data_IF_262165604772
#
_entry.id   IF_262165604772
#
_cell.length_a   1.000
_cell.length_b   1.000
_cell.length_c   1.000
_cell.angle_alpha   90.00
_cell.angle_beta   90.00
_cell.angle_gamma   90.00
#
_symmetry.space_group_name_H-M   'P 1'
#
loop_
_entity.id
_entity.type
_entity.pdbx_description
1 polymer ?
#
# COMPACT_ATOMS: atom_id res chain seq x y z
N UNK A 1 -14.94 -12.08 -17.83
CA UNK A 1 -13.38 -11.62 -17.67
C UNK A 1 -13.96 -10.34 -16.81
N UNK A 2 -13.60 -10.42 -15.53
CA UNK A 2 -13.64 -9.33 -14.74
C UNK A 2 -12.70 -8.07 -15.24
N UNK A 3 -13.01 -6.88 -15.13
CA UNK A 3 -12.56 -6.09 -15.29
C UNK A 3 -11.04 -5.16 -14.74
N UNK A 4 -10.40 -4.97 -15.07
CA UNK A 4 -8.98 -4.72 -13.92
C UNK A 4 -8.39 -3.20 -14.25
N UNK A 5 -8.93 -2.71 -12.57
CA UNK A 5 -7.97 -1.15 -13.12
C UNK A 5 -6.86 -0.76 -12.36
N UNK A 6 -5.97 -0.66 -13.36
CA UNK A 6 -4.24 -0.49 -13.07
C UNK A 6 -3.95 0.20 -11.54
N UNK A 7 -3.04 0.20 -11.42
CA UNK A 7 -2.57 1.42 -10.39
C UNK A 7 -1.43 1.99 -11.50
N UNK A 8 -0.99 2.89 -11.06
CA UNK A 8 0.03 4.18 -11.79
C UNK A 8 1.53 3.43 -11.58
N UNK A 9 2.02 3.53 -12.49
CA UNK A 9 3.78 3.44 -11.99
C UNK A 9 3.99 4.00 -10.93
N UNK A 10 5.03 3.38 -10.00
CA UNK A 10 5.98 3.85 -9.18
C UNK A 10 6.50 5.57 -9.55
N UNK A 11 7.02 5.93 -10.40
CA UNK A 11 7.19 7.41 -10.70
C UNK A 11 6.51 8.38 -11.50
N UNK A 12 5.15 7.84 -10.88
CA UNK A 12 4.00 8.60 -11.63
C UNK A 12 3.21 9.19 -10.41
N UNK A 13 3.38 8.36 -9.41
CA UNK A 13 2.99 8.71 -8.05
C UNK A 13 2.95 10.34 -7.61
N UNK A 14 2.18 11.09 -6.92
CA UNK A 14 2.09 12.24 -6.65
C UNK A 14 1.44 12.14 -4.99
N UNK A 15 1.92 13.30 -3.65
CA UNK A 15 1.38 12.96 -2.59
C UNK A 15 -0.69 13.48 -2.92
N UNK A 16 -0.25 14.22 -3.75
CA UNK A 16 -1.82 15.05 -4.22
C UNK A 16 -2.75 13.94 -5.02
N UNK A 17 -2.05 13.40 -6.27
CA UNK A 17 -2.83 12.75 -6.96
C UNK A 17 -3.46 11.20 -6.30
N UNK A 18 -2.47 10.55 -5.75
CA UNK A 18 -2.26 9.50 -5.01
C UNK A 18 -2.61 8.87 -3.59
N UNK A 19 -2.04 10.02 -2.68
CA UNK A 19 -1.95 10.13 -1.57
C UNK A 19 -3.21 10.82 -0.67
N UNK A 20 -3.92 11.54 -1.50
CA UNK A 20 -5.03 12.48 -1.11
C UNK A 20 -6.34 12.24 -1.70
N UNK A 21 -6.70 11.79 -0.60
CA UNK A 21 -8.43 12.06 -0.77
C UNK A 21 -9.21 13.54 -1.56
N UNK A 22 -9.42 13.70 -2.55
CA UNK A 22 -9.38 14.97 -3.56
C UNK A 22 -11.08 14.90 -4.54
N UNK A 23 -11.78 15.94 -3.59
CA UNK A 23 -13.02 15.87 -5.06
C UNK A 23 -12.50 16.53 -6.35
N UNK A 24 -11.16 17.20 -6.71
CA UNK A 24 -10.93 17.72 -8.14
C UNK A 24 -9.80 17.00 -8.39
N UNK A 25 -9.57 15.48 -7.78
CA UNK A 25 -8.98 14.48 -8.83
C UNK A 25 -9.89 13.64 -9.39
N UNK A 26 -9.26 13.69 -10.93
CA UNK A 26 -10.42 13.16 -11.84
C UNK A 26 -10.49 11.72 -11.71
N UNK A 27 -11.26 10.71 -12.29
CA UNK A 27 -11.68 9.26 -12.17
C UNK A 27 -10.52 8.59 -12.65
N UNK A 28 -10.33 7.77 -12.28
CA UNK A 28 -9.40 6.91 -13.15
C UNK A 28 -10.12 5.67 -14.06
N UNK A 29 -11.47 5.42 -13.80
CA UNK A 29 -12.51 4.60 -14.25
C UNK A 29 -14.05 4.98 -13.58
N UNK A 30 -14.67 4.14 -14.66
CA UNK A 30 -16.37 4.87 -14.01
C UNK A 30 -16.48 3.41 -14.05
N UNK A 31 -18.10 3.01 -13.19
CA UNK A 31 -18.43 2.08 -12.74
C UNK A 31 -19.56 2.20 -12.33
N UNK A 32 -20.58 0.57 -13.17
CA UNK A 32 -21.96 0.66 -12.79
C UNK A 32 -22.06 0.28 -11.24
N UNK A 33 -23.02 0.76 -10.42
CA UNK A 33 -23.43 -0.17 -9.21
C UNK A 33 -24.06 -1.81 -9.54
N UNK A 34 -23.20 -2.69 -8.88
CA UNK A 34 -23.02 -3.93 -9.14
C UNK A 34 -21.81 -4.76 -9.61
N UNK A 35 -21.71 -3.89 -10.54
CA UNK A 35 -20.25 -4.25 -10.93
C UNK A 35 -18.91 -5.19 -10.38
N UNK A 36 -18.51 -5.70 -11.02
CA UNK A 36 -17.49 -6.44 -10.15
C UNK A 36 -16.22 -6.28 -10.66
N UNK A 37 -15.08 -5.97 -9.97
CA UNK A 37 -14.00 -4.96 -10.77
C UNK A 37 -12.79 -5.59 -9.67
N UNK A 38 -11.68 -5.75 -10.09
CA UNK A 38 -10.63 -5.99 -9.90
C UNK A 38 -8.84 -4.61 -10.02
N UNK A 39 -9.28 -4.32 -8.88
CA UNK A 39 -8.23 -3.23 -8.31
C UNK A 39 -6.34 -3.77 -7.97
N UNK A 40 -5.66 -3.05 -8.67
CA UNK A 40 -4.23 -3.48 -8.15
C UNK A 40 -4.20 -2.04 -7.58
N UNK A 41 -3.03 -2.70 -6.62
CA UNK A 41 -2.34 -1.60 -5.38
C UNK A 41 -0.84 -1.72 -5.59
N UNK A 42 -0.19 -0.48 -4.92
CA UNK A 42 0.94 -1.02 -4.25
C UNK A 42 0.76 -0.72 -2.88
N UNK A 43 1.83 -1.30 -2.26
CA UNK A 43 2.33 -1.11 -0.90
C UNK A 43 1.49 0.30 -0.39
N UNK A 44 1.67 -0.03 1.30
CA UNK A 44 1.95 1.97 1.77
C UNK A 44 3.22 2.66 1.30
N UNK A 45 3.76 1.94 1.38
CA UNK A 45 5.26 2.49 0.65
C UNK A 45 5.32 3.14 -0.64
N UNK A 46 4.49 2.63 -1.29
CA UNK A 46 4.58 2.95 -2.95
C UNK A 46 5.13 2.12 -3.89
N UNK A 47 5.90 1.14 -3.55
CA UNK A 47 6.63 0.37 -4.22
C UNK A 47 8.17 0.69 -4.09
N UNK A 48 8.77 1.53 -3.13
CA UNK A 48 9.55 2.25 -3.14
C UNK A 48 10.74 1.29 -2.20
N UNK A 49 9.89 0.74 -1.34
CA UNK A 49 11.02 -0.98 -0.61
C UNK A 49 10.86 -2.24 -1.26
N UNK A 50 11.55 -3.03 -0.90
CA UNK A 50 11.56 -4.66 -1.15
C UNK A 50 12.71 -5.46 -0.72
N UNK A 51 13.11 -6.15 -1.53
CA UNK A 51 13.96 -7.46 -0.72
C UNK A 51 15.00 -6.80 -0.56
N UNK A 52 16.03 -5.81 -1.26
CA UNK A 52 16.94 -5.25 -1.70
C UNK A 52 17.12 -4.23 -1.16
N UNK A 53 15.75 -3.64 -0.63
CA UNK A 53 15.93 -2.14 -0.60
C UNK A 53 15.18 -2.22 0.77
N UNK A 54 15.49 -1.29 1.49
CA UNK A 54 14.68 -0.82 3.17
C UNK A 54 14.09 0.78 2.60
N UNK A 55 13.48 1.13 3.78
CA UNK A 55 12.56 2.92 3.26
C UNK A 55 13.74 3.97 4.02
N UNK A 56 14.63 3.41 4.68
CA UNK A 56 15.74 4.18 4.81
C UNK A 56 16.51 4.67 4.16
N UNK A 57 17.11 3.64 2.67
CA UNK A 57 17.79 3.25 1.45
C UNK A 57 16.88 4.44 0.51
N UNK A 58 15.36 4.29 1.06
CA UNK A 58 14.37 4.86 -0.45
C UNK A 58 14.85 6.49 0.21
N UNK A 59 14.68 6.90 1.27
CA UNK A 59 14.75 8.57 1.78
C UNK A 59 15.42 8.61 1.37
N UNK A 60 16.74 8.30 1.88
CA UNK A 60 18.12 8.65 1.52
C UNK A 60 18.80 8.32 -0.26
N UNK A 61 17.85 8.01 -0.73
CA UNK A 61 17.73 8.21 -2.53
C UNK A 61 16.90 9.19 -2.82
N UNK A 62 16.10 10.21 -2.03
CA UNK A 62 14.71 11.18 -2.39
C UNK A 62 13.60 10.51 -3.31
N UNK A 63 13.55 8.73 -3.08
CA UNK A 63 12.55 8.45 -3.66
C UNK A 63 11.09 8.28 -2.83
N UNK A 64 10.95 9.39 -1.32
CA UNK A 64 9.62 9.10 -0.25
C UNK A 64 9.22 10.77 -1.48
N UNK A 65 8.32 10.39 -1.96
CA UNK A 65 7.29 11.46 -2.43
C UNK A 65 5.65 10.52 -2.14
N UNK A 66 5.51 9.73 -2.61
CA UNK A 66 3.51 9.52 -2.47
C UNK A 66 3.78 7.89 -1.62
N UNK A 67 3.66 8.04 -0.31
CA UNK A 67 3.11 7.45 0.85
C UNK A 67 2.15 6.73 0.55
N UNK A 68 1.24 5.74 1.33
CA UNK A 68 -0.02 5.23 1.12
C UNK A 68 -0.95 5.71 -0.08
N UNK A 69 -0.16 5.29 -1.52
CA UNK A 69 -1.28 5.61 -2.36
C UNK A 69 -2.33 4.58 -2.66
N UNK A 70 -3.33 5.29 -3.39
CA UNK A 70 -4.52 4.69 -3.52
C UNK A 70 -4.22 4.32 -5.06
N UNK A 71 -5.13 3.26 -5.61
CA UNK A 71 -5.62 3.24 -6.81
C UNK A 71 -7.07 4.13 -6.92
N UNK A 72 -7.53 4.75 -7.75
CA UNK A 72 -8.70 5.40 -7.56
C UNK A 72 -8.21 7.15 -7.80
N UNK A 73 -9.51 7.97 -7.75
CA UNK A 73 -10.66 7.62 -7.76
C UNK A 73 -11.59 6.85 -8.67
N UNK A 74 -12.61 6.03 -8.35
CA UNK A 74 -13.55 4.82 -9.47
C UNK A 74 -14.47 6.15 -9.04
N UNK A 75 -15.15 6.84 -10.07
CA UNK A 75 -17.04 7.20 -10.58
C UNK A 75 -17.93 5.86 -10.31
N UNK A 76 -18.49 6.72 -9.52
CA UNK A 76 -19.80 5.08 -9.55
C UNK A 76 -21.67 5.79 -10.32
N UNK A 77 -21.42 5.23 -11.38
CA UNK A 77 -22.63 5.98 -12.00
C UNK A 77 -23.93 6.10 -11.23
N UNK A 78 -24.35 7.53 -11.53
CA UNK A 78 -25.74 7.92 -10.79
C UNK A 78 -25.95 7.76 -9.19
N UNK A 79 -24.30 7.82 -8.56
CA UNK A 79 -24.31 8.10 -6.91
C UNK A 79 -24.65 9.62 -6.71
N UNK A 80 -24.93 9.90 -6.01
CA UNK A 80 -25.19 11.24 -5.45
C UNK A 80 -24.87 11.74 -3.77
N UNK A 81 -24.73 12.77 -3.45
CA UNK A 81 -24.38 13.14 -2.10
C UNK A 81 -25.54 12.91 -1.44
N UNK A 82 -25.02 11.80 -0.28
CA UNK A 82 -26.18 11.49 0.72
C UNK A 82 -26.38 9.65 0.62
N UNK A 83 -25.99 9.12 -0.52
CA UNK A 83 -26.02 8.10 -0.83
C UNK A 83 -24.88 7.32 0.07
N UNK A 84 -25.25 6.14 0.22
CA UNK A 84 -24.16 5.16 1.10
C UNK A 84 -23.72 4.18 -0.20
N UNK A 85 -22.22 3.94 -0.34
CA UNK A 85 -21.16 2.91 -1.18
C UNK A 85 -21.17 2.14 -0.62
N UNK A 86 -21.81 0.79 -0.85
CA UNK A 86 -21.90 -0.77 -0.25
C UNK A 86 -21.21 -1.62 -1.21
N UNK A 87 -19.51 -1.48 -0.54
CA UNK A 87 -18.43 -2.67 -1.03
C UNK A 87 -18.65 -4.25 -0.43
N UNK A 88 -18.67 -4.82 -1.40
CA UNK A 88 -18.09 -6.20 -1.53
C UNK A 88 -16.88 -6.76 -1.35
N UNK A 89 -16.00 -6.79 -0.72
CA UNK A 89 -14.74 -7.90 -0.76
C UNK A 89 -15.10 -8.95 -0.96
N UNK A 90 -14.64 -9.67 -2.68
CA UNK A 90 -14.70 -10.88 -2.90
C UNK A 90 -13.59 -11.59 -2.56
N UNK A 91 -12.40 -10.96 -3.02
CA UNK A 91 -11.21 -11.43 -2.56
C UNK A 91 -10.11 -10.54 -3.17
N UNK A 92 -8.93 -11.13 -2.27
CA UNK A 92 -7.57 -10.22 -2.18
C UNK A 92 -6.09 -11.13 -2.08
N UNK A 93 -5.62 -11.04 -3.53
CA UNK A 93 -4.66 -11.62 -3.75
C UNK A 93 -3.40 -10.65 -3.08
N UNK A 94 -2.40 -11.17 -2.55
CA UNK A 94 -1.54 -10.77 -2.34
C UNK A 94 -0.16 -11.24 -2.73
N UNK A 95 0.84 -10.57 -3.06
CA UNK A 95 2.27 -10.61 -3.41
C UNK A 95 2.98 -11.96 -2.63
N UNK A 96 4.54 -12.16 -3.09
CA UNK A 96 5.11 -13.24 -2.21
C UNK A 96 6.23 -12.58 -1.46
N UNK A 97 5.90 -11.11 -0.72
CA UNK A 97 6.60 -10.49 0.48
C UNK A 97 5.95 -9.55 0.77
N UNK A 98 5.58 -9.00 2.24
CA UNK A 98 5.48 -7.37 2.75
C UNK A 98 6.75 -6.70 3.49
N UNK A 99 6.39 -5.72 3.77
CA UNK A 99 7.66 -4.63 4.47
C UNK A 99 7.17 -4.30 5.66
N UNK A 100 8.06 -4.80 6.88
CA UNK A 100 7.45 -3.76 8.50
C UNK A 100 8.59 -3.18 8.48
N UNK A 101 8.14 -1.32 8.95
CA UNK A 101 9.51 -0.62 9.21
C UNK A 101 9.38 -0.26 10.71
N UNK A 102 10.23 -0.04 10.95
CA UNK A 102 10.76 0.84 12.21
C UNK A 102 10.77 2.31 12.13
N UNK A 103 10.11 3.38 12.47
CA UNK A 103 10.49 4.99 12.38
C UNK A 103 10.90 5.47 13.77
N UNK A 104 11.59 5.65 13.61
CA UNK A 104 12.20 6.48 14.72
C UNK A 104 11.11 7.52 15.06
N UNK A 105 10.48 7.57 16.36
CA UNK A 105 9.28 8.95 16.89
C UNK A 105 8.08 8.66 16.18
N UNK A 106 7.89 7.22 15.81
CA UNK A 106 6.44 7.29 15.12
C UNK A 106 6.11 6.07 15.46
N UNK A 107 5.08 5.49 16.06
CA UNK A 107 3.98 5.07 16.18
C UNK A 107 3.76 4.62 18.18
N UNK A 108 3.41 3.79 18.58
CA UNK A 108 3.25 3.07 20.05
C UNK A 108 4.40 3.02 20.71
N UNK A 109 5.03 2.77 20.21
CA UNK A 109 6.35 2.37 20.93
C UNK A 109 7.18 3.50 20.39
N UNK A 110 7.14 4.41 20.48
CA UNK A 110 8.35 5.72 19.58
C UNK A 110 8.92 6.07 21.09
N UNK A 111 8.41 6.25 22.66
CA UNK A 111 9.45 7.03 23.65
C UNK A 111 11.02 5.53 23.69
N UNK A 112 10.46 4.57 22.80
CA UNK A 112 11.40 3.26 23.68
C UNK A 112 12.36 2.94 22.11
N UNK A 113 11.63 3.30 21.02
CA UNK A 113 12.88 3.11 19.68
C UNK A 113 12.70 4.71 19.32
N UNK A 114 12.47 5.94 20.22
CA UNK A 114 13.13 7.22 19.15
C UNK A 114 14.65 6.73 19.14
N UNK A 115 15.33 6.18 20.01
CA UNK A 115 16.88 5.91 20.12
C UNK A 115 17.51 4.81 18.81
N UNK A 116 16.63 4.15 18.48
CA UNK A 116 17.12 3.43 17.36
C UNK A 116 17.48 3.41 16.39
N UNK A 117 18.05 3.22 14.84
CA UNK A 117 18.65 3.13 14.04
C UNK A 117 17.03 2.57 13.29
N UNK A 118 16.92 3.30 12.32
CA UNK A 118 15.56 3.08 11.16
C UNK A 118 15.96 1.51 10.88
N UNK A 119 14.64 0.87 10.72
CA UNK A 119 14.53 -0.80 10.35
C UNK A 119 13.58 -0.74 9.24
N UNK A 120 14.15 -1.84 8.08
CA UNK A 120 12.95 -2.29 7.37
C UNK A 120 13.24 -3.53 7.25
N UNK A 121 12.32 -4.66 7.66
CA UNK A 121 12.31 -6.12 7.70
C UNK A 121 11.59 -6.66 6.39
N UNK A 122 11.68 -7.90 5.64
CA UNK A 122 10.83 -8.56 4.20
C UNK A 122 10.20 -9.64 5.41
N UNK A 123 9.47 -9.52 5.45
CA UNK A 123 8.27 -11.14 5.73
C UNK A 123 7.96 -11.59 3.93
N UNK A 124 8.28 -12.99 4.03
CA UNK A 124 7.87 -13.74 2.67
C UNK A 124 6.46 -14.48 3.30
N UNK A 125 5.46 -14.59 1.99
CA UNK A 125 4.32 -15.08 2.13
C UNK A 125 4.26 -16.09 1.21
N UNK A 126 3.91 -17.46 1.21
CA UNK A 126 4.03 -18.47 0.99
C UNK A 126 2.99 -19.24 1.54
N UNK A 127 2.15 -20.29 0.77
CA UNK A 127 0.89 -21.24 0.90
C UNK A 127 -0.13 -20.89 2.21
N UNK A 128 -0.60 -19.53 1.88
CA UNK A 128 -0.89 -18.82 3.25
C UNK A 128 -0.26 -18.48 4.56
N UNK A 129 1.02 -18.58 4.75
CA UNK A 129 1.74 -18.74 5.92
C UNK A 129 2.71 -16.96 5.53
N UNK A 130 3.16 -16.78 6.55
CA UNK A 130 3.88 -15.68 6.54
C UNK A 130 5.40 -15.90 7.59
N UNK A 131 6.89 -16.16 6.47
CA UNK A 131 7.65 -16.13 7.35
C UNK A 131 8.69 -14.86 7.50
N UNK A 132 9.18 -14.96 8.69
CA UNK A 132 9.47 -13.67 9.02
C UNK A 132 10.84 -13.79 10.10
N UNK A 133 12.51 -13.45 9.23
CA UNK A 133 13.72 -13.84 9.94
C UNK A 133 13.81 -12.86 11.07
N UNK A 134 14.33 -13.02 12.32
CA UNK A 134 14.67 -12.42 13.07
C UNK A 134 16.18 -12.07 12.93
N UNK A 135 16.81 -10.98 13.61
CA UNK A 135 18.28 -10.43 13.23
C UNK A 135 19.18 -10.91 13.94
N UNK A 136 18.79 -12.35 15.07
CA UNK A 136 19.45 -13.64 15.43
C UNK A 136 19.36 -14.63 14.91
N UNK A 137 18.74 -14.53 13.38
CA UNK A 137 18.29 -15.72 12.53
C UNK A 137 17.07 -16.46 12.90
N UNK A 138 17.23 -16.61 13.69
CA UNK A 138 15.80 -17.44 13.85
C UNK A 138 14.50 -16.98 13.07
N UNK A 139 13.83 -18.23 12.55
CA UNK A 139 12.73 -18.00 11.54
C UNK A 139 11.47 -18.31 12.57
N UNK A 140 10.60 -17.11 12.16
CA UNK A 140 9.29 -17.54 12.61
C UNK A 140 8.06 -17.37 11.60
N UNK A 141 7.19 -18.36 11.83
CA UNK A 141 6.23 -18.69 10.71
C UNK A 141 4.91 -18.44 11.61
N UNK A 142 3.74 -17.93 10.87
CA UNK A 142 2.52 -17.72 11.07
C UNK A 142 2.03 -17.76 10.19
#
# INVERSE_FOLDING_TARGET
MTRVIERKPCEELTATGNSTLNPFTEPVAYVNPGEEIKITTWDAYGGIIGPDRTFQQAIEQGLAGALNPVTGPIYIEGSEPGDTLAVKIIDIDLPAWGGSSIIPGFGALEGWLNQMEPRTKISYIKDGKITYKTDHGKVIEF
#
